data_IF_052084635463
#
_entry.id   IF_052084635463
#
_cell.length_a   1.000
_cell.length_b   1.000
_cell.length_c   1.000
_cell.angle_alpha   90.00
_cell.angle_beta   90.00
_cell.angle_gamma   90.00
#
_symmetry.space_group_name_H-M   'P 1'
#
loop_
_entity.id
_entity.type
_entity.pdbx_description
1 polymer ?
#
# COMPACT_ATOMS: atom_id res chain seq x y z
N UNK A 1 11.81 21.45 18.35
CA UNK A 1 11.89 20.60 17.14
C UNK A 1 11.17 19.77 16.68
N UNK A 2 10.73 19.47 15.00
CA UNK A 2 9.85 18.78 14.76
C UNK A 2 9.03 17.61 15.24
N UNK A 3 9.85 17.13 15.79
CA UNK A 3 9.50 16.19 16.92
C UNK A 3 8.53 16.69 18.36
N UNK A 4 8.61 17.99 18.77
CA UNK A 4 8.22 18.48 19.95
C UNK A 4 6.65 17.97 19.90
N UNK A 5 6.12 17.22 21.11
CA UNK A 5 5.04 16.89 20.98
C UNK A 5 3.92 17.74 21.04
N UNK A 6 2.77 17.60 20.64
CA UNK A 6 1.91 18.78 20.97
C UNK A 6 0.14 17.95 21.33
N UNK A 7 -0.67 18.55 21.64
CA UNK A 7 -2.15 18.13 22.12
C UNK A 7 -3.18 17.88 20.77
N UNK A 8 -2.28 19.01 19.65
CA UNK A 8 -3.02 18.77 18.43
C UNK A 8 -3.18 17.41 17.71
N UNK A 9 -1.80 16.73 17.72
CA UNK A 9 -1.64 15.76 16.69
C UNK A 9 -0.16 14.46 17.40
N UNK A 10 -0.73 13.71 17.34
CA UNK A 10 0.92 12.62 17.01
C UNK A 10 1.67 13.04 16.72
N UNK A 11 2.95 12.68 16.99
CA UNK A 11 4.07 12.92 16.07
C UNK A 11 3.99 12.56 14.75
N UNK A 12 3.69 11.27 14.11
CA UNK A 12 3.56 11.03 13.11
C UNK A 12 3.14 11.65 12.20
N UNK A 13 1.60 12.10 12.27
CA UNK A 13 0.77 13.15 11.69
C UNK A 13 1.28 14.63 11.99
N UNK A 14 1.96 14.94 12.50
CA UNK A 14 2.76 16.35 13.12
C UNK A 14 4.19 16.48 11.69
N UNK A 15 4.69 15.00 11.73
CA UNK A 15 5.77 14.87 10.72
C UNK A 15 5.06 14.53 9.31
N UNK A 16 4.02 14.05 8.86
CA UNK A 16 3.62 14.11 7.89
C UNK A 16 2.79 15.30 7.18
N UNK A 17 2.43 15.77 8.11
CA UNK A 17 1.84 17.28 7.59
C UNK A 17 2.63 18.57 7.83
N UNK A 18 4.11 18.07 8.64
CA UNK A 18 5.61 18.88 7.72
C UNK A 18 6.10 18.56 7.03
N UNK A 19 5.89 17.55 6.01
CA UNK A 19 6.22 16.86 4.77
C UNK A 19 5.10 17.86 3.31
N UNK A 20 4.13 18.19 3.81
CA UNK A 20 2.90 18.38 2.98
C UNK A 20 2.13 17.74 2.32
N UNK A 21 1.95 16.38 3.58
CA UNK A 21 1.06 15.17 3.40
C UNK A 21 -0.68 14.80 3.74
N UNK A 22 -1.27 15.35 2.98
CA UNK A 22 -2.47 15.18 3.68
C UNK A 22 -3.15 14.08 4.63
N UNK A 23 -3.15 14.83 5.81
CA UNK A 23 -3.23 13.37 6.68
C UNK A 23 -4.81 13.10 6.59
N UNK A 24 -5.48 11.66 6.46
CA UNK A 24 -6.55 11.40 6.59
C UNK A 24 -6.91 10.59 7.91
N UNK A 25 -7.48 11.24 8.81
CA UNK A 25 -7.77 10.33 10.40
C UNK A 25 -8.95 9.55 10.17
N UNK A 26 -9.34 8.56 10.50
CA UNK A 26 -10.68 8.12 10.69
C UNK A 26 -11.94 8.80 9.64
N UNK A 27 -11.78 8.89 8.31
CA UNK A 27 -12.40 9.15 7.07
C UNK A 27 -12.88 10.82 7.43
N UNK A 28 -11.96 11.90 8.11
CA UNK A 28 -11.90 13.15 8.24
C UNK A 28 -10.12 13.53 7.73
N UNK A 29 -10.39 14.32 7.07
CA UNK A 29 -8.92 15.32 6.17
C UNK A 29 -9.03 15.54 7.45
N UNK A 30 -7.49 15.79 8.29
CA UNK A 30 -7.12 16.44 9.45
C UNK A 30 -6.57 17.59 9.13
N UNK A 31 -7.69 19.03 8.94
CA UNK A 31 -7.29 20.03 8.78
C UNK A 31 -6.54 20.71 9.63
N UNK A 32 -5.24 20.58 10.31
CA UNK A 32 -4.09 21.58 11.06
C UNK A 32 -3.52 22.16 10.50
N UNK A 33 -3.33 23.01 9.99
CA UNK A 33 -2.77 24.49 9.79
C UNK A 33 -0.74 23.98 10.24
N UNK A 34 -0.42 23.85 9.37
CA UNK A 34 1.33 23.50 9.44
C UNK A 34 2.04 24.88 10.28
N UNK A 35 0.89 26.31 9.57
CA UNK A 35 2.00 27.64 10.25
C UNK A 35 1.33 27.36 11.50
N UNK A 36 0.08 26.86 12.11
CA UNK A 36 0.14 27.25 13.60
C UNK A 36 0.88 26.48 14.22
N UNK A 37 1.42 24.85 13.81
CA UNK A 37 2.06 23.92 14.36
C UNK A 37 3.68 24.70 14.30
N UNK A 38 3.98 25.05 13.64
CA UNK A 38 5.51 26.10 13.76
C UNK A 38 5.27 27.26 14.87
N UNK A 39 4.30 27.68 14.59
CA UNK A 39 4.46 28.99 15.72
C UNK A 39 4.40 28.64 17.19
N UNK A 40 3.49 27.43 17.72
CA UNK A 40 3.30 27.09 18.51
C UNK A 40 4.87 26.48 19.09
N UNK A 41 5.66 26.13 18.46
CA UNK A 41 7.16 25.82 18.92
C UNK A 41 7.79 26.46 18.94
N UNK A 42 8.88 26.99 20.18
CA UNK A 42 9.26 28.06 20.10
C UNK A 42 11.03 28.20 19.61
N UNK A 43 11.10 26.74 19.50
CA UNK A 43 12.47 25.95 18.87
C UNK A 43 12.40 24.88 17.69
N UNK A 44 12.53 25.19 16.50
CA UNK A 44 12.78 23.77 15.82
C UNK A 44 14.01 22.97 16.11
N UNK A 45 14.80 23.36 16.77
CA UNK A 45 16.24 22.75 17.28
C UNK A 45 16.06 21.41 17.38
N UNK A 46 17.19 20.55 17.19
CA UNK A 46 16.73 19.14 17.69
C UNK A 46 17.74 19.13 19.24
N UNK A 47 16.57 18.79 20.24
CA UNK A 47 17.06 17.75 21.33
C UNK A 47 16.39 16.43 21.38
N UNK A 48 17.50 15.79 21.56
CA UNK A 48 17.86 13.97 21.67
C UNK A 48 18.96 13.19 20.69
N UNK A 49 18.84 12.36 20.05
CA UNK A 49 19.51 11.44 19.99
C UNK A 49 20.61 12.43 18.70
N UNK A 50 21.50 12.58 18.98
CA UNK A 50 23.25 13.16 18.25
C UNK A 50 22.99 12.57 16.84
N UNK A 51 23.41 13.26 16.00
CA UNK A 51 23.11 12.48 14.25
C UNK A 51 24.78 11.81 14.43
N UNK A 52 25.25 11.66 15.24
CA UNK A 52 26.55 10.72 15.41
C UNK A 52 26.21 9.26 15.69
N UNK A 53 25.32 9.25 16.77
CA UNK A 53 24.49 8.36 16.82
C UNK A 53 23.73 7.56 15.93
N UNK A 54 23.42 8.10 14.77
CA UNK A 54 22.26 7.52 13.75
C UNK A 54 23.61 7.37 12.67
N UNK A 55 24.26 7.81 12.36
CA UNK A 55 25.59 7.22 11.74
C UNK A 55 26.40 6.13 12.62
N UNK A 56 26.15 6.12 13.22
CA UNK A 56 26.83 4.79 13.89
C UNK A 56 26.17 3.68 14.01
N UNK A 57 24.25 3.86 14.21
CA UNK A 57 23.76 2.76 14.14
C UNK A 57 23.91 2.46 12.19
N UNK A 58 23.64 3.13 11.39
CA UNK A 58 24.23 2.85 9.96
C UNK A 58 25.01 1.84 9.78
N UNK A 59 25.96 2.37 10.04
CA UNK A 59 27.56 1.65 9.92
C UNK A 59 27.53 0.49 10.70
N UNK A 60 26.84 0.50 11.95
CA UNK A 60 26.82 -1.17 12.43
C UNK A 60 25.62 -2.01 11.42
N UNK A 61 24.55 -1.30 10.71
CA UNK A 61 23.37 -1.91 10.01
C UNK A 61 24.49 -2.28 8.62
N UNK A 62 25.23 -1.63 8.25
CA UNK A 62 26.20 -2.00 6.78
C UNK A 62 27.25 -3.14 7.35
N UNK A 63 27.74 -2.86 8.32
CA UNK A 63 28.81 -3.99 8.92
C UNK A 63 28.26 -5.12 8.98
N UNK A 64 26.96 -5.46 9.70
CA UNK A 64 26.42 -6.69 10.10
C UNK A 64 25.78 -7.30 8.86
N UNK A 65 25.91 -6.56 7.65
CA UNK A 65 25.32 -7.18 6.49
C UNK A 65 26.09 -6.97 5.03
N UNK A 66 27.45 -7.40 5.48
CA UNK A 66 28.28 -7.39 4.61
C UNK A 66 28.34 -8.44 3.60
N UNK A 67 28.07 -9.91 4.35
CA UNK A 67 27.79 -10.86 3.15
C UNK A 67 26.58 -10.69 2.08
N UNK A 68 26.10 -10.06 2.33
CA UNK A 68 24.56 -9.61 1.54
C UNK A 68 24.72 -8.57 0.30
N UNK A 69 25.86 -7.59 0.91
CA UNK A 69 25.73 -6.58 0.21
C UNK A 69 25.16 -5.47 0.28
N UNK A 70 23.90 -5.95 1.34
CA UNK A 70 22.81 -4.42 1.07
C UNK A 70 22.08 -4.59 2.52
N UNK A 71 21.14 -3.46 2.57
CA UNK A 71 20.96 -2.82 4.10
C UNK A 71 19.29 -2.63 3.72
N UNK A 72 18.22 -3.64 4.32
CA UNK A 72 17.23 -2.88 4.66
C UNK A 72 16.34 -2.18 5.57
N UNK A 73 15.38 -1.38 5.47
CA UNK A 73 14.97 -0.86 6.92
C UNK A 73 14.86 -1.58 8.55
N UNK A 74 14.78 -2.61 8.10
CA UNK A 74 14.50 -4.12 9.56
C UNK A 74 15.73 -3.70 9.93
N UNK A 75 17.63 -3.67 8.96
CA UNK A 75 18.53 -3.84 9.85
C UNK A 75 18.79 -2.77 10.29
N UNK A 76 18.47 -1.55 9.73
CA UNK A 76 18.54 -0.31 10.37
C UNK A 76 17.86 0.07 11.53
N UNK A 77 16.39 -0.39 11.83
CA UNK A 77 15.82 -0.52 12.83
C UNK A 77 16.65 -1.49 13.72
N UNK A 78 16.69 -2.95 13.71
CA UNK A 78 17.02 -3.27 14.41
C UNK A 78 18.74 -2.73 15.18
N UNK A 79 19.63 -2.29 14.76
CA UNK A 79 20.43 -1.49 14.91
C UNK A 79 20.38 -0.36 15.73
N UNK A 80 19.41 0.21 15.36
CA UNK A 80 19.01 1.31 15.90
C UNK A 80 18.57 1.04 17.76
N UNK A 81 17.71 -0.33 17.58
CA UNK A 81 16.76 -0.69 18.89
C UNK A 81 18.00 -1.52 19.77
N UNK A 82 19.28 -1.72 19.37
CA UNK A 82 20.45 -2.43 20.00
C UNK A 82 20.92 -1.36 20.43
N UNK A 83 21.43 -0.05 19.80
CA UNK A 83 22.31 0.84 20.05
C UNK A 83 20.92 1.50 21.29
N UNK A 84 20.21 1.99 21.26
CA UNK A 84 18.97 2.60 22.12
C UNK A 84 19.30 1.61 23.46
N UNK A 85 19.24 0.10 23.50
CA UNK A 85 19.38 -0.79 24.43
C UNK A 85 20.63 -0.65 25.00
N UNK A 86 21.50 -0.72 24.70
CA UNK A 86 23.01 -0.40 24.79
C UNK A 86 23.62 1.03 25.29
N UNK A 87 22.61 2.04 24.65
CA UNK A 87 23.02 3.23 25.33
C UNK A 87 22.51 3.32 26.94
N UNK A 88 23.95 4.66 27.48
CA UNK A 88 23.21 5.48 28.46
C UNK A 88 22.36 6.38 28.50
N UNK A 89 21.11 5.53 28.39
CA UNK A 89 19.88 6.76 28.45
C UNK A 89 19.08 6.10 30.18
N UNK A 90 18.46 7.77 30.41
CA UNK A 90 17.63 7.35 31.78
C UNK A 90 16.47 6.45 31.24
N UNK A 91 15.69 5.35 32.02
CA UNK A 91 15.13 4.66 31.36
C UNK A 91 13.43 5.05 31.41
N UNK A 92 12.70 6.31 31.45
CA UNK A 92 12.16 6.88 30.32
C UNK A 92 12.47 7.59 29.33
N UNK A 93 13.71 8.01 29.00
CA UNK A 93 13.74 7.99 27.71
C UNK A 93 14.07 7.08 26.99
N UNK A 94 14.82 6.07 27.38
CA UNK A 94 14.78 4.60 26.72
C UNK A 94 13.80 3.95 26.21
N UNK A 95 12.68 3.68 27.18
CA UNK A 95 11.71 3.35 26.84
C UNK A 95 10.77 3.97 25.81
N UNK A 96 10.51 5.37 26.53
CA UNK A 96 10.17 6.11 24.71
C UNK A 96 10.66 5.87 23.08
N UNK A 97 12.02 5.57 23.17
CA UNK A 97 12.94 5.61 22.32
C UNK A 97 12.61 3.66 21.65
N UNK A 98 12.31 3.23 22.73
CA UNK A 98 12.04 2.30 21.93
C UNK A 98 10.77 1.91 21.65
N UNK A 99 9.77 2.02 22.12
CA UNK A 99 8.46 2.72 21.45
C UNK A 99 8.06 2.98 19.99
N UNK A 100 9.01 4.83 20.15
CA UNK A 100 8.76 4.94 19.16
C UNK A 100 9.62 3.65 17.72
N UNK A 101 10.68 2.96 17.81
CA UNK A 101 11.41 2.97 16.80
C UNK A 101 10.66 1.00 16.88
N UNK A 102 10.09 0.40 18.07
CA UNK A 102 9.57 -0.91 17.85
C UNK A 102 7.87 -1.08 17.40
N UNK A 103 7.07 -0.17 17.49
CA UNK A 103 5.69 -0.01 17.46
C UNK A 103 5.88 1.42 16.36
N UNK A 104 5.91 2.46 17.19
CA UNK A 104 5.35 3.88 15.89
C UNK A 104 6.26 3.29 14.21
N UNK A 105 7.65 3.14 14.65
CA UNK A 105 8.34 3.11 13.02
C UNK A 105 7.92 1.58 12.71
N UNK A 106 7.40 0.63 13.00
CA UNK A 106 7.31 -0.39 12.55
C UNK A 106 6.01 -0.53 11.79
N UNK A 107 5.14 0.10 12.67
CA UNK A 107 3.49 0.59 12.13
C UNK A 107 3.95 0.71 10.85
N UNK A 108 4.12 2.24 10.33
CA UNK A 108 4.95 3.04 9.47
C UNK A 108 5.36 2.52 8.23
N UNK A 109 6.17 1.37 8.45
CA UNK A 109 6.78 0.52 7.50
C UNK A 109 6.51 -0.41 7.08
N UNK A 110 5.58 -0.98 7.75
CA UNK A 110 4.39 -1.79 7.63
C UNK A 110 3.48 -1.29 6.44
N UNK A 111 2.77 -0.56 6.80
CA UNK A 111 2.01 0.69 5.93
C UNK A 111 2.78 0.74 4.63
N UNK A 112 3.87 1.41 4.43
CA UNK A 112 5.43 1.20 3.39
C UNK A 112 5.06 0.59 2.51
N UNK A 113 5.42 -0.79 3.14
CA UNK A 113 5.45 -1.89 2.49
C UNK A 113 4.64 -2.87 2.00
N UNK A 114 3.15 -2.58 2.37
CA UNK A 114 1.86 -3.38 2.08
C UNK A 114 1.61 -2.29 1.14
N UNK A 115 1.47 -1.04 0.91
CA UNK A 115 0.95 -0.08 0.08
C UNK A 115 2.29 -0.48 -1.82
N UNK A 116 3.92 -0.68 -1.37
CA UNK A 116 4.82 -1.01 -2.42
C UNK A 116 4.76 -2.53 -2.78
N UNK A 117 4.22 -3.32 -2.17
CA UNK A 117 3.72 -4.69 -2.41
C UNK A 117 2.53 -4.98 -3.12
N UNK A 118 1.46 -4.25 -2.86
CA UNK A 118 0.37 -3.89 -3.47
C UNK A 118 0.64 -3.39 -4.46
N UNK A 119 1.40 -2.44 -5.11
CA UNK A 119 1.39 -1.81 -6.83
C UNK A 119 2.18 -2.91 -7.50
N UNK A 120 3.45 -3.19 -6.62
CA UNK A 120 4.10 -4.35 -7.38
C UNK A 120 3.42 -5.29 -8.17
N UNK A 121 2.55 -5.83 -7.38
CA UNK A 121 1.86 -6.86 -7.44
C UNK A 121 0.63 -6.46 -8.92
N UNK A 122 -0.28 -5.60 -8.50
CA UNK A 122 -1.26 -4.79 -9.69
C UNK A 122 -0.60 -4.86 -10.32
N UNK A 123 0.54 -4.28 -10.67
CA UNK A 123 1.38 -3.98 -12.10
C UNK A 123 1.75 -5.71 -12.49
N UNK A 124 1.99 -6.99 -11.69
CA UNK A 124 2.08 -7.98 -11.89
C UNK A 124 0.85 -8.47 -12.98
N UNK A 125 0.09 -8.29 -12.60
CA UNK A 125 -1.52 -8.18 -12.70
C UNK A 125 -2.53 -7.31 -13.62
N UNK A 126 -1.37 -6.53 -13.83
CA UNK A 126 -2.04 -5.45 -15.25
C UNK A 126 -2.97 -6.11 -16.39
N UNK A 127 -2.88 -7.03 -16.81
CA UNK A 127 -3.92 -7.83 -17.90
C UNK A 127 -5.09 -8.73 -16.53
N UNK A 128 -4.73 -8.64 -16.24
CA UNK A 128 -6.11 -9.16 -14.69
C UNK A 128 -6.38 -7.87 -14.60
N UNK A 129 -6.37 -6.94 -14.35
CA UNK A 129 -6.76 -5.49 -13.83
C UNK A 129 -7.71 -5.36 -14.92
N UNK A 130 -6.66 -5.11 -16.38
CA UNK A 130 -7.49 -4.45 -17.60
C UNK A 130 -8.58 -5.47 -17.54
N UNK A 131 -8.80 -6.86 -17.66
CA UNK A 131 -9.40 -8.10 -18.08
C UNK A 131 -10.93 -7.64 -17.14
N UNK A 132 -10.42 -7.52 -14.97
CA UNK A 132 -11.73 -7.53 -14.73
C UNK A 132 -12.05 -6.05 -14.86
N UNK A 133 -11.56 -5.12 -15.01
CA UNK A 133 -12.00 -3.75 -15.41
C UNK A 133 -13.06 -3.71 -16.75
N UNK A 134 -12.67 -4.03 -17.94
CA UNK A 134 -13.24 -4.33 -19.03
C UNK A 134 -14.74 -5.13 -18.93
N UNK A 135 -14.43 -6.48 -18.05
CA UNK A 135 -15.53 -7.24 -17.96
C UNK A 135 -16.61 -6.59 -16.77
N UNK A 136 -16.19 -5.64 -16.19
CA UNK A 136 -16.79 -4.84 -15.07
C UNK A 136 -17.68 -3.40 -15.40
N UNK A 137 -16.89 -3.27 -17.16
CA UNK A 137 -17.77 -2.21 -17.85
C UNK A 137 -18.71 -2.76 -18.81
N UNK A 138 -18.69 -3.99 -19.47
CA UNK A 138 -19.66 -4.60 -19.84
C UNK A 138 -20.95 -4.78 -19.19
N UNK A 139 -20.50 -5.78 -18.32
CA UNK A 139 -21.62 -5.97 -17.02
C UNK A 139 -22.34 -5.05 -16.66
N UNK A 140 -21.51 -3.67 -16.40
CA UNK A 140 -22.33 -2.41 -16.16
C UNK A 140 -23.35 -1.87 -17.10
N UNK A 141 -23.15 -1.68 -18.16
CA UNK A 141 -23.49 -1.34 -19.26
C UNK A 141 -25.21 -1.97 -19.95
N UNK A 142 -24.54 -3.63 -19.78
CA UNK A 142 -25.84 -4.80 -19.95
C UNK A 142 -26.95 -4.36 -18.86
N UNK A 143 -26.29 -4.02 -17.38
CA UNK A 143 -27.69 -3.67 -16.42
C UNK A 143 -28.17 -2.55 -16.79
N UNK A 144 -27.24 -1.68 -16.81
CA UNK A 144 -28.22 0.32 -17.21
C UNK A 144 -28.76 -0.02 -18.21
N UNK A 145 -28.65 -0.51 -19.43
CA UNK A 145 -28.89 -0.44 -20.70
C UNK A 145 -30.18 -1.35 -20.95
N UNK A 146 -30.40 -2.28 -19.49
CA UNK A 146 -31.28 -3.59 -19.70
C UNK A 146 -31.16 -3.93 -20.80
N UNK A 147 -30.14 -4.45 -21.51
CA UNK A 147 -29.61 -5.48 -22.31
C UNK A 147 -28.84 -6.95 -21.93
N UNK A 148 -29.14 -8.27 -22.85
CA UNK A 148 -27.92 -8.84 -22.45
C UNK A 148 -26.62 -8.93 -23.44
N UNK A 149 -25.73 -9.37 -22.25
CA UNK A 149 -24.15 -9.42 -22.73
C UNK A 149 -24.53 -10.76 -23.92
N UNK A 150 -23.41 -10.96 -24.87
CA UNK A 150 -23.14 -11.69 -25.89
C UNK A 150 -21.51 -12.48 -25.80
N UNK A 151 -21.52 -13.69 -25.02
CA UNK A 151 -20.09 -14.23 -24.79
C UNK A 151 -19.33 -14.11 -26.41
N UNK A 152 -18.55 -13.72 -26.10
CA UNK A 152 -17.13 -13.87 -27.25
C UNK A 152 -17.07 -14.92 -27.69
N UNK A 153 -17.06 -16.03 -27.03
CA UNK A 153 -16.60 -16.96 -27.24
C UNK A 153 -17.61 -18.29 -27.69
N UNK A 154 -18.79 -18.14 -27.19
CA UNK A 154 -19.94 -19.30 -27.27
C UNK A 154 -21.15 -18.60 -27.69
N UNK A 155 -21.23 -16.97 -27.94
CA UNK A 155 -22.32 -16.32 -28.83
C UNK A 155 -23.37 -15.96 -28.08
N UNK A 156 -23.89 -16.86 -26.97
CA UNK A 156 -25.03 -17.40 -25.60
C UNK A 156 -25.22 -15.70 -25.28
N UNK A 157 -26.43 -15.41 -25.48
CA UNK A 157 -26.81 -14.17 -24.41
C UNK A 157 -26.82 -14.57 -22.97
N UNK A 158 -25.74 -13.84 -22.31
CA UNK A 158 -25.80 -13.84 -20.69
C UNK A 158 -26.72 -12.37 -20.27
N UNK A 159 -26.98 -12.71 -18.97
CA UNK A 159 -27.75 -11.94 -18.19
C UNK A 159 -26.85 -11.18 -17.35
N UNK A 160 -26.53 -9.88 -17.11
CA UNK A 160 -25.51 -8.85 -15.86
C UNK A 160 -25.53 -9.96 -15.43
N UNK A 161 -24.08 -10.07 -14.99
CA UNK A 161 -24.04 -10.47 -13.28
C UNK A 161 -23.63 -9.74 -11.90
N UNK A 162 -25.01 -9.73 -11.61
CA UNK A 162 -24.42 -8.45 -10.56
C UNK A 162 -24.04 -8.53 -9.05
N UNK A 163 -23.53 -10.39 -9.26
CA UNK A 163 -22.88 -11.18 -8.28
C UNK A 163 -21.75 -10.38 -8.09
N UNK A 164 -21.20 -10.80 -9.26
CA UNK A 164 -19.51 -9.96 -9.69
C UNK A 164 -19.20 -8.63 -9.75
N UNK A 165 -20.37 -7.84 -10.19
CA UNK A 165 -20.40 -6.23 -9.84
C UNK A 165 -20.30 -6.19 -8.63
N UNK A 166 -20.89 -6.33 -7.87
CA UNK A 166 -21.34 -6.21 -6.43
C UNK A 166 -20.03 -6.87 -5.70
N UNK A 167 -19.24 -7.61 -5.94
CA UNK A 167 -17.62 -8.32 -5.49
C UNK A 167 -16.64 -7.25 -5.68
N UNK A 168 -16.56 -6.22 -6.87
CA UNK A 168 -15.89 -5.05 -6.74
C UNK A 168 -16.76 -4.16 -6.09
N UNK A 169 -17.50 -3.67 -6.21
CA UNK A 169 -18.18 -1.87 -5.48
C UNK A 169 -18.27 -2.58 -4.22
N UNK A 170 -18.54 -3.61 -3.63
CA UNK A 170 -18.58 -3.92 -2.25
C UNK A 170 -16.66 -3.06 -1.43
N UNK A 171 -15.73 -3.62 -2.04
CA UNK A 171 -14.56 -3.50 -2.09
C UNK A 171 -13.81 -1.51 -1.64
N UNK A 172 -15.07 -1.07 -2.16
CA UNK A 172 -15.09 0.56 -2.09
C UNK A 172 -16.14 1.16 -0.77
N UNK A 173 -16.96 0.00 0.01
CA UNK A 173 -18.08 0.15 0.61
C UNK A 173 -19.45 0.77 -0.17
N UNK A 174 -19.43 0.39 -1.52
CA UNK A 174 -20.66 0.85 -2.15
C UNK A 174 -21.76 -0.72 -1.93
N UNK A 175 -23.22 -0.56 -1.32
CA UNK A 175 -23.76 -1.14 -0.66
C UNK A 175 -25.51 -1.12 -1.80
N UNK A 176 -26.38 -1.90 -1.62
CA UNK A 176 -27.41 -1.62 -1.97
C UNK A 176 -27.37 -0.56 -3.01
N UNK A 177 -28.42 0.32 -2.74
CA UNK A 177 -29.25 1.46 -3.64
C UNK A 177 -27.68 1.90 -4.39
N UNK A 178 -26.69 2.42 -3.39
CA UNK A 178 -25.46 2.85 -3.97
C UNK A 178 -25.05 2.38 -5.26
N UNK A 179 -25.33 0.85 -5.07
CA UNK A 179 -24.52 0.23 -6.48
C UNK A 179 -25.18 0.24 -7.57
N UNK A 180 -26.65 1.22 -8.14
CA UNK A 180 -27.25 1.31 -9.07
C UNK A 180 -26.74 2.55 -9.65
N UNK A 181 -26.35 3.57 -8.39
CA UNK A 181 -26.07 4.90 -9.14
C UNK A 181 -24.53 4.76 -9.39
N UNK A 182 -23.66 4.37 -8.81
CA UNK A 182 -22.31 4.04 -9.37
C UNK A 182 -22.02 3.46 -10.46
N UNK A 183 -22.91 2.12 -10.63
CA UNK A 183 -22.79 1.73 -12.38
C UNK A 183 -23.27 2.73 -13.64
N UNK A 184 -24.18 3.68 -12.99
CA UNK A 184 -24.66 4.66 -13.83
C UNK A 184 -23.88 5.74 -13.89
N UNK A 185 -22.89 6.30 -13.30
CA UNK A 185 -22.11 7.04 -13.33
C UNK A 185 -21.08 6.81 -13.65
N UNK A 186 -20.39 5.23 -13.43
CA UNK A 186 -19.30 4.73 -14.12
C UNK A 186 -19.34 4.61 -15.53
N UNK A 187 -20.74 4.06 -15.99
CA UNK A 187 -21.09 4.23 -18.19
C UNK A 187 -21.06 5.94 -18.13
N UNK A 188 -22.10 6.59 -17.39
CA UNK A 188 -21.63 7.97 -17.64
C UNK A 188 -20.37 8.74 -18.36
N UNK A 189 -19.68 8.04 -17.45
CA UNK A 189 -18.13 8.93 -17.21
C UNK A 189 -17.42 8.01 -18.66
N UNK A 190 -18.09 7.06 -19.19
CA UNK A 190 -17.30 5.73 -20.08
C UNK A 190 -17.62 6.65 -21.67
N UNK A 191 -19.05 7.33 -21.75
CA UNK A 191 -19.74 7.96 -22.54
C UNK A 191 -19.02 9.25 -22.95
N UNK A 192 -18.83 9.72 -21.42
CA UNK A 192 -17.57 11.08 -21.83
C UNK A 192 -16.43 11.13 -22.40
N UNK A 193 -15.45 9.94 -22.07
CA UNK A 193 -14.11 9.88 -22.33
C UNK A 193 -14.19 9.20 -24.09
N UNK A 194 -15.57 8.19 -23.99
CA UNK A 194 -15.76 7.78 -25.45
C UNK A 194 -15.63 8.93 -27.17
N UNK A 195 -16.77 9.87 -26.43
CA UNK A 195 -16.66 10.52 -26.93
C UNK A 195 -15.64 11.54 -27.28
N UNK A 196 -14.86 12.00 -26.39
CA UNK A 196 -13.46 12.58 -26.86
C UNK A 196 -12.00 11.76 -27.61
N UNK A 197 -12.78 10.08 -27.98
CA UNK A 197 -11.88 9.38 -28.91
C UNK A 197 -10.70 9.00 -27.87
N UNK A 198 -10.69 9.46 -26.34
CA UNK A 198 -9.64 8.96 -25.40
C UNK A 198 -9.51 7.36 -25.68
N UNK A 199 -8.72 6.77 -25.33
CA UNK A 199 -8.50 5.07 -24.83
C UNK A 199 -8.82 4.93 -23.35
N UNK A 200 -9.99 4.38 -23.43
CA UNK A 200 -10.49 4.02 -21.85
C UNK A 200 -9.71 2.74 -21.36
N UNK A 201 -8.95 2.77 -20.35
CA UNK A 201 -8.28 1.78 -19.38
C UNK A 201 -8.34 1.90 -17.96
N UNK A 202 -7.49 0.59 -17.28
CA UNK A 202 -8.01 0.32 -15.99
C UNK A 202 -7.77 1.81 -15.62
N UNK A 203 -6.89 2.75 -15.84
CA UNK A 203 -6.46 3.98 -15.06
C UNK A 203 -7.32 4.65 -15.34
N UNK A 204 -8.07 4.63 -16.17
CA UNK A 204 -9.08 6.14 -16.63
C UNK A 204 -10.51 6.47 -15.30
N UNK A 205 -10.61 5.56 -14.26
CA UNK A 205 -11.77 6.07 -13.41
C UNK A 205 -11.14 5.69 -11.84
N UNK A 206 -10.09 6.74 -11.21
CA UNK A 206 -10.14 6.03 -9.93
C UNK A 206 -10.62 5.48 -9.00
N UNK A 207 -11.93 5.78 -9.01
CA UNK A 207 -13.07 5.11 -8.14
C UNK A 207 -13.17 3.35 -8.46
N UNK A 208 -12.98 2.65 -9.28
CA UNK A 208 -13.30 1.76 -10.19
C UNK A 208 -11.48 1.08 -10.07
N UNK A 209 -10.66 1.84 -10.45
CA UNK A 209 -9.06 1.69 -10.45
C UNK A 209 -9.28 0.91 -8.53
N UNK A 210 -9.88 1.93 -7.83
CA UNK A 210 -9.27 1.47 -6.18
C UNK A 210 -10.28 0.35 -5.98
N UNK A 211 -11.26 -0.01 -6.59
CA UNK A 211 -11.79 -1.17 -6.04
C UNK A 211 -11.31 -2.29 -6.82
N UNK A 212 -10.79 -2.53 -7.91
CA UNK A 212 -10.27 -3.52 -8.86
C UNK A 212 -9.11 -3.60 -7.53
N UNK A 213 -8.38 -2.97 -7.46
CA UNK A 213 -6.82 -2.96 -6.75
C UNK A 213 -6.90 -3.80 -5.22
N UNK A 214 -8.08 -3.27 -4.59
CA UNK A 214 -8.44 -3.55 -3.58
C UNK A 214 -9.34 -5.58 -3.82
N UNK A 215 -9.85 -5.66 -4.82
CA UNK A 215 -10.62 -6.96 -5.29
C UNK A 215 -9.22 -7.58 -5.29
N UNK A 216 -8.01 -7.43 -6.21
CA UNK A 216 -7.29 -8.22 -6.38
C UNK A 216 -5.88 -8.01 -5.19
N UNK A 217 -6.27 -7.10 -4.14
CA UNK A 217 -5.51 -7.22 -2.91
C UNK A 217 -6.56 -8.11 -1.90
N UNK A 218 -7.61 -8.31 -2.27
CA UNK A 218 -8.41 -9.77 -1.35
C UNK A 218 -7.56 -10.79 -1.46
N UNK A 219 -7.89 -11.43 -3.04
CA UNK A 219 -6.79 -12.37 -3.71
C UNK A 219 -5.34 -12.16 -3.35
N UNK A 220 -4.47 -11.47 -2.39
CA UNK A 220 -3.28 -11.07 -1.53
C UNK A 220 -2.98 -12.36 -0.75
N UNK A 221 -4.29 -12.77 -0.37
CA UNK A 221 -4.32 -14.12 1.08
C UNK A 221 -3.63 -15.54 0.57
N UNK A 222 -3.97 -15.81 -1.18
CA UNK A 222 -3.01 -16.40 -1.89
C UNK A 222 -2.07 -16.31 -2.16
N UNK A 223 -1.14 -14.85 -2.00
CA UNK A 223 -0.14 -14.07 -2.36
C UNK A 223 0.55 -14.88 -1.68
N UNK A 224 0.36 -14.38 -0.23
CA UNK A 224 1.13 -14.48 1.42
C UNK A 224 1.21 -16.30 1.23
N UNK A 225 0.83 -17.14 0.40
CA UNK A 225 1.04 -18.57 0.39
C UNK A 225 2.44 -18.89 -1.02
N UNK A 226 2.17 -17.71 -1.80
CA UNK A 226 3.07 -17.91 -3.32
C UNK A 226 4.48 -17.68 -2.81
N UNK A 227 4.62 -16.75 -1.69
CA UNK A 227 5.93 -16.49 -1.11
C UNK A 227 6.23 -17.69 0.37
N UNK A 228 5.20 -17.69 0.82
CA UNK A 228 5.93 -18.41 2.20
C UNK A 228 5.77 -19.98 1.70
N UNK A 229 5.59 -20.52 0.59
CA UNK A 229 5.36 -21.95 0.54
C UNK A 229 6.59 -21.91 -0.87
N UNK A 230 7.68 -22.06 -0.52
CA UNK A 230 8.98 -21.46 -1.74
C UNK A 230 9.21 -23.34 -2.49
N UNK A 231 9.02 -24.58 -1.29
CA UNK A 231 8.92 -25.73 -1.79
C UNK A 231 7.95 -26.56 -2.76
N UNK A 232 6.49 -25.74 -2.87
CA UNK A 232 5.15 -26.49 -3.72
C UNK A 232 4.71 -25.24 -4.43
N UNK A 233 5.44 -24.39 -5.38
CA UNK A 233 4.76 -23.48 -6.23
C UNK A 233 4.39 -24.66 -7.36
N UNK A 234 3.20 -24.10 -7.59
CA UNK A 234 2.82 -24.71 -9.17
C UNK A 234 3.96 -23.82 -10.30
N UNK A 235 3.65 -23.81 -11.69
CA UNK A 235 4.47 -23.30 -12.54
C UNK A 235 3.80 -21.78 -13.11
N UNK A 236 2.35 -21.53 -12.42
CA UNK A 236 1.70 -20.13 -12.87
C UNK A 236 2.23 -19.49 -11.52
N UNK A 237 2.11 -19.78 -10.56
CA UNK A 237 3.13 -18.91 -8.96
C UNK A 237 4.24 -18.73 -9.01
N UNK A 238 5.25 -19.79 -9.53
CA UNK A 238 6.51 -18.90 -9.81
C UNK A 238 6.44 -18.08 -11.08
N UNK A 239 5.89 -18.02 -11.92
CA UNK A 239 6.08 -17.22 -12.78
C UNK A 239 5.06 -15.77 -12.31
N UNK A 240 3.96 -15.60 -11.51
CA UNK A 240 3.64 -14.70 -10.60
C UNK A 240 4.47 -14.34 -9.47
N UNK A 241 4.86 -14.78 -8.97
CA UNK A 241 6.18 -14.23 -8.28
C UNK A 241 7.61 -13.57 -8.93
N UNK A 242 8.21 -14.12 -9.73
CA UNK A 242 9.01 -14.00 -10.25
C UNK A 242 8.68 -12.07 -11.60
N UNK A 243 7.60 -12.32 -11.54
CA UNK A 243 7.19 -10.89 -12.06
C UNK A 243 6.94 -9.73 -11.10
N UNK A 244 6.44 -10.36 -9.68
CA UNK A 244 6.43 -9.58 -8.40
C UNK A 244 7.91 -8.86 -8.28
N UNK A 245 8.72 -10.25 -8.02
CA UNK A 245 10.25 -9.71 -7.73
C UNK A 245 11.05 -8.70 -8.92
N UNK A 246 10.50 -8.71 -10.13
CA UNK A 246 11.15 -7.76 -10.91
C UNK A 246 11.06 -6.55 -10.63
N UNK A 247 9.48 -6.46 -10.39
CA UNK A 247 9.07 -5.13 -10.44
C UNK A 247 9.75 -4.69 -8.79
N UNK A 248 9.39 -5.43 -8.01
CA UNK A 248 9.98 -4.36 -6.64
C UNK A 248 11.76 -4.00 -6.99
N UNK A 249 12.34 -4.76 -7.79
CA UNK A 249 13.61 -4.34 -8.51
C UNK A 249 13.49 -3.25 -9.23
N UNK A 250 12.47 -3.11 -10.18
CA UNK A 250 12.25 -1.86 -10.85
C UNK A 250 11.42 -0.69 -10.04
N UNK A 251 11.06 -0.88 -8.65
CA UNK A 251 11.13 0.34 -7.22
C UNK A 251 12.43 0.54 -7.07
N UNK A 252 13.45 -0.09 -7.41
CA UNK A 252 14.85 0.00 -6.41
C UNK A 252 14.99 -0.94 -5.56
N UNK A 253 14.53 -1.93 -5.49
CA UNK A 253 14.47 -3.17 -4.52
C UNK A 253 16.21 -3.93 -4.74
N UNK A 254 17.21 -3.86 -4.10
CA UNK A 254 18.16 -4.92 -4.38
C UNK A 254 17.46 -6.20 -4.13
N UNK A 255 18.01 -6.97 -5.57
CA UNK A 255 17.45 -8.29 -6.27
C UNK A 255 18.10 -9.40 -4.91
N UNK A 256 18.86 -9.14 -3.82
CA UNK A 256 19.49 -9.85 -2.82
C UNK A 256 18.25 -9.75 -1.65
N UNK A 257 18.13 -8.34 -1.17
CA UNK A 257 16.80 -8.56 -0.17
C UNK A 257 15.39 -8.51 -0.64
N UNK A 258 15.32 -8.76 -2.12
CA UNK A 258 13.59 -8.97 -2.18
C UNK A 258 12.90 -10.38 -1.36
N UNK A 259 13.51 -11.02 -1.54
CA UNK A 259 13.05 -12.47 -1.23
C UNK A 259 13.10 -12.16 0.68
N UNK A 260 13.80 -11.67 1.01
CA UNK A 260 13.55 -11.32 2.70
C UNK A 260 12.38 -10.28 2.87
N UNK A 261 12.09 -9.52 1.87
CA UNK A 261 10.89 -8.41 2.21
C UNK A 261 10.17 -8.90 2.14
N UNK A 262 10.05 -9.92 1.45
CA UNK A 262 8.60 -10.50 0.92
C UNK A 262 8.34 -11.38 1.75
N UNK A 263 8.88 -11.98 2.25
CA UNK A 263 9.21 -12.87 3.39
C UNK A 263 8.71 -11.89 4.47
N UNK A 264 9.25 -11.03 5.12
CA UNK A 264 9.09 -10.87 6.48
C UNK A 264 7.40 -10.40 5.95
N UNK A 265 7.22 -9.20 4.92
CA UNK A 265 5.93 -9.13 4.57
C UNK A 265 4.80 -9.63 4.75
N UNK A 266 4.90 -11.29 4.57
CA UNK A 266 3.79 -12.54 4.33
C UNK A 266 3.90 -12.92 5.96
N UNK A 267 5.14 -12.61 6.70
CA UNK A 267 4.74 -13.10 8.14
C UNK A 267 4.08 -12.18 9.07
N UNK A 268 3.98 -11.10 8.42
CA UNK A 268 3.89 -9.41 9.34
C UNK A 268 2.22 -8.65 8.89
N UNK A 269 2.13 -8.82 7.79
CA UNK A 269 0.86 -8.14 6.87
C UNK A 269 -0.13 -9.38 6.75
N UNK A 270 0.04 -10.22 6.03
CA UNK A 270 -0.88 -11.23 6.11
C UNK A 270 -1.21 -12.85 6.90
N UNK A 271 -0.56 -12.80 8.13
CA UNK A 271 -1.00 -13.50 9.39
C UNK A 271 -2.34 -13.49 9.90
N UNK A 272 -2.99 -14.92 9.64
CA UNK A 272 -4.30 -14.72 10.62
C UNK A 272 -4.00 -14.46 11.90
#
# INVERSE_FOLDING_TARGET
>A
SRLQGTNKCDLITKLKLYNGEEVVEKGKTKKIDVVELREEAKDEGMTGISTRFIMKALDNALSDNIKENCIHPLNVREALVQMVKAGDFADDVRKQYLELLQDTLHKEYLEILEKEITKAFVYSYQEQAESLFQNYLDHSEAYVNKKRLKDRNTGEELEPDEGFMKSIEEQIAIIGTASDGFRQEVISYLWSVGRKGENISYESYEPLKEAIEKKLMTSVRDVSRIITKARTRDQEQSEKYSRMVEQLIQNGYPAACVDTILKYAANNLWKD
#
